data_IF_292561485335
#
_entry.id   IF_292561485335
#
_cell.length_a   1.000
_cell.length_b   1.000
_cell.length_c   1.000
_cell.angle_alpha   90.00
_cell.angle_beta   90.00
_cell.angle_gamma   90.00
#
_symmetry.space_group_name_H-M   'P 1'
#
loop_
_entity.id
_entity.type
_entity.pdbx_description
1 polymer ?
#
# COMPACT_ATOMS: atom_id res chain seq x y z
N UNK A 1 25.28 10.92 22.65
CA UNK A 1 24.62 11.73 21.60
C UNK A 1 24.27 11.09 20.79
N UNK A 2 22.79 10.83 19.82
CA UNK A 2 22.66 9.78 18.70
C UNK A 2 22.79 10.34 18.47
N UNK A 3 23.21 10.08 16.52
CA UNK A 3 23.84 10.53 15.33
C UNK A 3 22.77 10.46 14.02
N UNK A 4 21.86 11.37 13.28
CA UNK A 4 21.27 10.69 12.34
C UNK A 4 21.47 11.85 11.67
N UNK A 5 22.90 12.38 11.28
CA UNK A 5 23.57 13.34 10.30
C UNK A 5 23.43 12.33 8.79
N UNK A 6 23.16 11.37 8.45
CA UNK A 6 23.36 10.37 7.24
C UNK A 6 22.06 10.78 6.72
N UNK A 7 20.93 11.45 7.62
CA UNK A 7 19.53 11.52 6.55
C UNK A 7 19.69 13.32 6.41
N UNK A 8 20.53 14.18 6.35
CA UNK A 8 21.06 15.48 6.47
C UNK A 8 20.71 15.77 4.76
N UNK A 9 20.86 15.39 3.75
CA UNK A 9 20.29 15.75 3.22
C UNK A 9 19.81 14.61 2.16
N UNK A 10 18.67 15.21 1.58
CA UNK A 10 17.55 14.07 0.99
C UNK A 10 17.25 15.12 0.00
N UNK A 11 16.91 14.51 -1.44
CA UNK A 11 16.27 15.67 -1.92
C UNK A 11 15.14 14.67 -2.68
N UNK A 12 14.37 15.73 -2.81
CA UNK A 12 12.66 15.38 -2.97
C UNK A 12 12.42 15.52 -4.15
N UNK A 13 12.35 15.39 -5.32
CA UNK A 13 11.82 16.23 -6.76
C UNK A 13 10.61 16.74 -6.54
N UNK A 14 9.44 16.13 -5.88
CA UNK A 14 8.55 16.25 -5.82
C UNK A 14 7.84 17.16 -4.38
N UNK A 15 8.79 18.13 -3.80
CA UNK A 15 8.86 18.68 -2.37
C UNK A 15 7.71 19.73 -2.55
N UNK A 16 6.50 19.03 -2.07
CA UNK A 16 5.30 20.78 -1.90
C UNK A 16 5.92 21.43 -1.52
N UNK A 17 6.68 21.98 0.03
CA UNK A 17 6.78 22.60 1.23
C UNK A 17 8.06 23.65 -0.04
N UNK A 18 8.95 23.54 -0.73
CA UNK A 18 9.87 23.83 -1.46
C UNK A 18 9.12 24.54 -3.00
N UNK A 19 8.48 25.28 -2.26
CA UNK A 19 7.53 25.85 -3.93
C UNK A 19 7.68 27.28 -3.64
N UNK A 20 7.37 28.46 -4.73
CA UNK A 20 7.31 29.53 -5.10
C UNK A 20 6.05 29.87 -5.44
N UNK A 21 5.12 31.38 -5.06
CA UNK A 21 4.02 31.76 -5.53
C UNK A 21 3.80 32.03 -6.86
N UNK A 22 4.84 32.23 -7.37
CA UNK A 22 5.25 32.43 -9.08
C UNK A 22 5.55 31.85 -9.79
N UNK A 23 5.91 30.46 -9.62
CA UNK A 23 6.34 28.90 -10.49
C UNK A 23 5.09 27.75 -10.13
N UNK A 24 5.20 27.19 -11.39
CA UNK A 24 4.33 26.54 -11.76
C UNK A 24 4.72 25.21 -11.52
N UNK A 25 4.10 24.48 -10.31
CA UNK A 25 4.55 23.29 -9.36
C UNK A 25 4.58 22.00 -10.28
N UNK A 26 3.59 21.75 -10.46
CA UNK A 26 3.75 20.51 -11.70
C UNK A 26 4.81 20.35 -12.69
N UNK A 27 5.05 21.80 -13.35
CA UNK A 27 6.04 21.61 -14.43
C UNK A 27 7.73 21.65 -13.76
N UNK A 28 7.76 22.39 -12.55
CA UNK A 28 9.47 22.48 -11.31
C UNK A 28 9.29 20.71 -10.85
N UNK A 29 8.59 20.57 -10.42
CA UNK A 29 8.51 18.98 -10.02
C UNK A 29 9.24 18.04 -11.50
N UNK A 30 8.31 17.96 -12.38
CA UNK A 30 9.06 17.63 -13.62
C UNK A 30 10.53 17.81 -13.99
N UNK A 31 10.96 18.97 -14.36
CA UNK A 31 12.10 19.79 -14.17
C UNK A 31 13.40 19.37 -13.10
N UNK A 32 12.68 19.35 -11.81
CA UNK A 32 13.64 18.83 -10.52
C UNK A 32 13.93 17.55 -10.81
N UNK A 33 13.16 16.39 -11.44
CA UNK A 33 12.94 14.87 -11.88
C UNK A 33 13.90 14.94 -12.57
N UNK A 34 13.83 15.47 -14.02
CA UNK A 34 14.65 15.32 -15.09
C UNK A 34 16.55 15.70 -14.42
N UNK A 35 16.48 17.00 -14.14
CA UNK A 35 17.79 17.61 -13.93
C UNK A 35 18.52 16.62 -13.22
N UNK A 36 17.64 15.51 -11.93
CA UNK A 36 17.93 14.65 -11.28
C UNK A 36 18.47 13.45 -12.09
N UNK A 37 17.60 12.98 -12.97
CA UNK A 37 18.12 11.83 -13.93
C UNK A 37 19.48 12.35 -14.72
N UNK A 38 19.21 13.67 -14.70
CA UNK A 38 20.86 13.84 -16.13
C UNK A 38 22.68 13.52 -15.26
N UNK A 39 21.64 14.41 -13.86
CA UNK A 39 22.92 14.43 -12.93
C UNK A 39 23.35 12.70 -12.46
N UNK A 40 22.52 12.12 -12.39
CA UNK A 40 22.76 10.55 -12.07
C UNK A 40 23.15 9.67 -13.42
N UNK A 41 23.04 10.38 -14.85
CA UNK A 41 23.41 9.74 -15.73
C UNK A 41 24.69 10.42 -16.39
N UNK A 42 24.88 11.13 -16.23
CA UNK A 42 26.36 11.96 -15.90
C UNK A 42 27.38 11.00 -15.16
N UNK A 43 27.12 11.18 -14.10
CA UNK A 43 27.75 10.44 -12.93
C UNK A 43 28.14 8.98 -13.32
N UNK A 44 26.92 8.32 -14.21
CA UNK A 44 26.91 6.41 -14.16
C UNK A 44 27.75 6.13 -15.75
N UNK A 45 28.25 7.51 -16.25
CA UNK A 45 28.79 7.64 -17.49
C UNK A 45 30.16 8.01 -17.22
N UNK A 46 30.62 8.86 -15.99
CA UNK A 46 31.89 9.22 -15.65
C UNK A 46 32.62 7.63 -14.91
N UNK A 47 31.82 7.28 -14.18
CA UNK A 47 32.12 6.03 -13.42
C UNK A 47 32.48 4.71 -14.60
N UNK A 48 31.51 4.59 -16.13
CA UNK A 48 32.13 3.84 -16.96
C UNK A 48 33.46 3.95 -17.49
N UNK A 49 33.47 5.19 -17.86
CA UNK A 49 34.26 5.61 -18.47
C UNK A 49 35.90 5.27 -17.53
N UNK A 50 35.78 5.42 -16.60
CA UNK A 50 36.60 5.07 -15.17
C UNK A 50 37.20 4.00 -15.55
N UNK A 51 36.30 3.28 -15.07
CA UNK A 51 36.07 1.44 -14.93
C UNK A 51 36.66 0.83 -16.43
N UNK A 52 36.57 1.89 -17.99
CA UNK A 52 37.00 0.91 -19.01
C UNK A 52 38.58 1.41 -18.88
N UNK A 53 39.13 2.52 -18.41
CA UNK A 53 40.50 3.45 -18.63
C UNK A 53 41.12 2.33 -17.68
N UNK A 54 40.53 2.07 -16.04
CA UNK A 54 40.95 1.03 -15.70
C UNK A 54 41.50 -0.22 -15.79
N UNK A 55 40.46 -0.62 -16.70
CA UNK A 55 40.20 -2.04 -16.87
C UNK A 55 41.38 -2.00 -18.35
N UNK A 56 41.60 -1.77 -18.98
CA UNK A 56 42.73 -0.71 -20.17
C UNK A 56 44.11 -0.74 -19.31
N UNK A 57 44.45 0.25 -18.41
CA UNK A 57 45.70 -0.10 -17.84
C UNK A 57 45.85 -1.03 -17.23
N UNK A 58 44.91 -1.61 -16.30
CA UNK A 58 45.06 -2.85 -15.72
C UNK A 58 46.05 -4.20 -16.43
N UNK A 59 45.27 -4.49 -17.77
CA UNK A 59 45.65 -5.01 -18.95
C UNK A 59 46.96 -5.07 -19.31
N UNK A 60 47.38 -3.76 -19.88
CA UNK A 60 48.63 -2.88 -20.45
C UNK A 60 49.92 -3.16 -19.34
N UNK A 61 49.22 -3.04 -18.19
CA UNK A 61 50.50 -3.43 -17.14
C UNK A 61 51.21 -4.86 -16.63
N UNK A 62 49.55 -5.81 -16.58
CA UNK A 62 49.98 -7.22 -16.57
C UNK A 62 51.06 -7.63 -18.17
N UNK A 63 50.26 -7.11 -19.58
CA UNK A 63 51.22 -7.45 -20.31
C UNK A 63 52.67 -6.63 -20.18
N UNK A 64 52.70 -5.62 -19.94
CA UNK A 64 54.21 -4.95 -19.71
C UNK A 64 55.23 -5.85 -18.98
N UNK A 65 54.54 -6.10 -17.13
CA UNK A 65 55.18 -7.01 -16.48
C UNK A 65 55.44 -8.37 -16.96
N UNK A 66 54.57 -9.08 -18.05
CA UNK A 66 55.24 -10.59 -18.32
C UNK A 66 56.07 -10.15 -19.76
N UNK A 67 56.06 -8.68 -20.37
CA UNK A 67 57.16 -8.70 -21.18
C UNK A 67 58.65 -8.33 -20.83
N UNK A 68 58.70 -8.23 -19.64
CA UNK A 68 59.91 -7.82 -18.78
C UNK A 68 60.47 -9.27 -18.07
N UNK A 69 59.98 -10.52 -17.67
CA UNK A 69 59.80 -11.79 -17.40
C UNK A 69 60.91 -12.24 -18.26
N UNK A 70 61.28 -12.19 -20.04
CA UNK A 70 62.22 -12.41 -20.91
C UNK A 70 62.44 -12.29 -21.98
N UNK A 71 63.25 -10.87 -21.52
CA UNK A 71 64.26 -10.06 -22.43
C UNK A 71 65.40 -9.47 -21.69
N UNK A 72 66.66 -9.56 -22.07
CA UNK A 72 67.92 -9.35 -21.78
C UNK A 72 68.40 -7.89 -22.58
N UNK A 73 69.09 -6.85 -22.17
CA UNK A 73 69.74 -5.67 -22.69
C UNK A 73 68.28 -4.62 -22.96
N UNK A 74 68.86 -3.51 -23.45
CA UNK A 74 67.77 -2.51 -23.96
C UNK A 74 66.80 -2.42 -23.75
N UNK A 75 66.11 -3.75 -24.62
CA UNK A 75 64.60 -3.50 -24.41
C UNK A 75 63.94 -4.00 -23.09
N UNK A 76 64.81 -4.43 -22.26
CA UNK A 76 64.38 -4.71 -20.71
C UNK A 76 64.22 -3.57 -20.32
N UNK A 77 64.86 -2.34 -20.34
CA UNK A 77 64.77 -1.05 -20.21
C UNK A 77 63.81 -0.11 -20.43
N UNK A 78 63.59 -0.31 -21.80
CA UNK A 78 62.03 0.04 -22.33
C UNK A 78 61.05 -0.28 -21.74
N UNK A 79 61.06 -1.90 -21.63
CA UNK A 79 59.85 -2.62 -20.69
C UNK A 79 59.44 -1.93 -19.09
N UNK A 80 60.82 -1.29 -18.94
CA UNK A 80 60.63 -0.89 -17.15
C UNK A 80 60.52 0.35 -17.35
N UNK A 81 60.72 1.30 -18.25
CA UNK A 81 60.45 2.45 -18.78
C UNK A 81 58.79 2.62 -18.34
N UNK A 82 57.92 1.65 -19.54
CA UNK A 82 56.93 1.45 -19.73
C UNK A 82 55.51 1.30 -18.18
N UNK A 83 56.29 -0.28 -17.43
CA UNK A 83 56.10 -0.43 -16.22
C UNK A 83 55.94 0.75 -15.40
N UNK A 84 57.20 1.70 -15.41
CA UNK A 84 56.64 2.89 -14.48
C UNK A 84 56.30 4.10 -14.92
N UNK A 85 55.72 4.10 -16.23
CA UNK A 85 54.61 4.93 -16.94
C UNK A 85 53.35 4.31 -16.25
N UNK A 86 53.07 3.18 -16.58
CA UNK A 86 51.72 2.29 -16.09
C UNK A 86 51.31 2.34 -14.94
N UNK A 87 52.15 2.51 -13.89
CA UNK A 87 52.40 2.13 -12.66
C UNK A 87 51.95 4.04 -11.92
N UNK A 88 52.30 5.18 -12.90
CA UNK A 88 52.17 6.41 -12.49
C UNK A 88 50.77 6.72 -13.32
N UNK A 89 50.12 6.12 -14.14
CA UNK A 89 49.10 6.57 -14.91
C UNK A 89 47.58 5.40 -13.67
N UNK A 90 48.19 4.84 -13.31
CA UNK A 90 47.85 3.81 -11.83
C UNK A 90 47.02 4.81 -10.93
N UNK A 91 48.45 5.04 -10.16
CA UNK A 91 48.32 6.42 -9.22
C UNK A 91 47.24 7.48 -9.69
N UNK A 92 47.62 7.79 -10.81
CA UNK A 92 46.44 8.95 -11.59
C UNK A 92 45.18 8.47 -11.49
N UNK A 93 44.79 7.22 -11.89
CA UNK A 93 43.47 6.30 -11.72
C UNK A 93 42.85 6.28 -10.22
N UNK A 94 43.70 5.94 -9.56
CA UNK A 94 43.29 6.07 -7.99
C UNK A 94 43.37 6.96 -7.17
N UNK A 95 43.78 8.46 -7.79
CA UNK A 95 43.26 9.80 -7.45
C UNK A 95 42.13 10.14 -7.92
N UNK A 96 41.76 9.88 -9.27
CA UNK A 96 40.27 9.75 -10.11
C UNK A 96 39.51 9.05 -9.23
N UNK A 97 39.70 7.72 -8.84
CA UNK A 97 38.74 6.91 -8.52
C UNK A 97 38.14 7.61 -7.09
N UNK A 98 39.33 8.35 -6.12
CA UNK A 98 38.81 8.93 -5.01
C UNK A 98 37.93 10.34 -4.64
N UNK A 99 38.02 10.71 -6.13
CA UNK A 99 37.30 11.72 -6.55
C UNK A 99 35.98 11.64 -6.73
N UNK A 100 35.58 10.43 -7.89
CA UNK A 100 34.40 10.00 -7.72
C UNK A 100 33.64 9.02 -6.92
N UNK A 101 34.59 8.26 -5.73
CA UNK A 101 34.04 7.99 -4.11
C UNK A 101 33.52 9.17 -3.87
N UNK A 102 34.39 10.55 -3.79
CA UNK A 102 33.80 11.41 -2.46
C UNK A 102 32.65 12.25 -3.49
N UNK A 103 32.74 12.45 -4.64
CA UNK A 103 31.14 12.68 -5.03
C UNK A 103 29.94 12.09 -5.36
N UNK A 104 29.94 10.39 -4.87
CA UNK A 104 29.31 9.71 -4.48
C UNK A 104 29.04 9.73 -2.98
N UNK A 105 29.60 10.00 -1.71
CA UNK A 105 29.04 10.39 -0.54
C UNK A 105 28.68 11.77 -0.60
N UNK A 106 28.99 13.02 -1.18
CA UNK A 106 28.23 14.05 -1.30
C UNK A 106 26.85 13.65 -1.75
N UNK A 107 26.58 13.02 -2.86
CA UNK A 107 25.25 13.10 -3.50
C UNK A 107 24.30 13.10 -2.34
N UNK A 108 22.98 13.89 -2.81
CA UNK A 108 21.75 13.52 -1.63
C UNK A 108 21.28 12.07 -2.05
N UNK A 109 20.39 11.69 -0.85
CA UNK A 109 19.46 10.72 -0.64
C UNK A 109 18.75 10.59 -1.93
N UNK A 110 18.05 10.15 -2.53
CA UNK A 110 16.96 10.16 -3.13
C UNK A 110 16.26 8.72 -3.11
N UNK A 111 14.82 8.62 -3.65
CA UNK A 111 13.99 7.64 -4.00
C UNK A 111 15.00 6.36 -4.11
N UNK A 112 15.69 6.52 -5.42
CA UNK A 112 16.65 5.46 -6.09
C UNK A 112 18.50 5.06 -5.45
N UNK A 113 18.80 6.00 -4.33
CA UNK A 113 19.83 5.79 -3.29
C UNK A 113 19.13 5.23 -2.18
N UNK A 114 18.17 5.58 -1.93
CA UNK A 114 18.18 5.50 -0.33
C UNK A 114 17.31 3.78 -0.15
N UNK A 115 16.66 3.49 -1.38
CA UNK A 115 16.81 2.10 -1.04
C UNK A 115 16.02 1.13 -1.96
N UNK A 116 15.73 -0.08 -2.05
CA UNK A 116 15.38 -1.02 -3.37
C UNK A 116 14.17 -1.63 -3.29
N UNK A 117 13.62 -1.97 -3.95
CA UNK A 117 12.54 -2.57 -3.62
C UNK A 117 13.17 -4.08 -2.77
N UNK A 118 12.48 -4.76 -1.85
CA UNK A 118 12.76 -5.19 -1.10
C UNK A 118 11.76 -6.55 -0.94
N UNK A 119 10.74 -6.46 -1.01
CA UNK A 119 9.13 -7.49 -1.12
C UNK A 119 7.97 -7.00 -1.98
N UNK A 120 7.15 -7.28 -2.81
CA UNK A 120 6.21 -6.37 -3.56
C UNK A 120 5.08 -7.76 -3.95
N UNK A 121 4.08 -7.80 -2.88
CA UNK A 121 2.98 -8.66 -3.17
C UNK A 121 1.49 -7.75 -2.99
N UNK A 122 1.31 -8.59 -4.12
CA UNK A 122 -0.55 -7.91 -4.71
C UNK A 122 -1.26 -8.67 -4.42
N UNK A 123 -2.43 -8.81 -3.54
CA UNK A 123 -3.45 -9.64 -3.40
C UNK A 123 -4.74 -8.58 -4.01
N UNK A 124 -5.31 -9.38 -5.16
CA UNK A 124 -6.95 -8.69 -5.37
C UNK A 124 -8.20 -9.77 -4.91
N UNK A 125 -8.49 -9.19 -3.82
CA UNK A 125 -9.87 -9.47 -3.24
C UNK A 125 -10.67 -9.80 -4.35
N UNK A 126 -10.77 -10.98 -4.93
CA UNK A 126 -11.95 -11.00 -6.16
C UNK A 126 -13.35 -11.89 -5.19
N UNK A 127 -14.54 -11.51 -5.72
CA UNK A 127 -15.71 -11.78 -4.77
C UNK A 127 -15.97 -13.08 -5.10
N UNK A 128 -15.45 -14.26 -4.01
CA UNK A 128 -16.29 -15.71 -4.64
C UNK A 128 -17.64 -15.65 -4.80
N UNK A 129 -18.41 -16.33 -5.32
CA UNK A 129 -19.94 -16.90 -5.76
C UNK A 129 -19.91 -17.45 -4.36
N UNK A 130 -21.02 -16.86 -3.79
CA UNK A 130 -21.61 -17.25 -3.00
C UNK A 130 -22.29 -18.90 -2.84
N UNK A 131 -21.40 -19.67 -2.40
CA UNK A 131 -21.95 -20.97 -1.94
C UNK A 131 -22.76 -21.18 -1.12
N UNK A 132 -24.18 -21.35 -1.82
CA UNK A 132 -25.09 -21.50 -0.76
C UNK A 132 -25.17 -22.87 -0.01
N UNK A 133 -24.18 -22.47 0.82
CA UNK A 133 -24.45 -23.70 1.78
C UNK A 133 -25.45 -24.45 2.28
N UNK A 134 -26.14 -25.44 1.58
CA UNK A 134 -27.33 -26.02 2.25
C UNK A 134 -27.79 -26.43 3.36
N UNK A 135 -27.67 -25.68 4.56
CA UNK A 135 -27.83 -26.44 5.96
C UNK A 135 -29.14 -27.06 5.75
N UNK A 136 -28.85 -27.90 5.99
CA UNK A 136 -29.95 -28.41 6.78
C UNK A 136 -30.76 -27.90 8.01
N UNK A 137 -32.19 -28.01 7.88
CA UNK A 137 -32.93 -27.25 8.70
C UNK A 137 -33.13 -27.37 10.27
N UNK A 138 -32.28 -28.29 10.37
CA UNK A 138 -32.22 -28.45 11.84
C UNK A 138 -30.76 -27.78 12.28
N UNK A 139 -29.52 -27.38 11.28
CA UNK A 139 -28.31 -26.93 11.55
C UNK A 139 -28.46 -25.20 11.53
N UNK A 140 -30.12 -24.72 10.56
CA UNK A 140 -30.87 -23.73 10.54
C UNK A 140 -31.18 -22.65 11.84
N UNK A 141 -31.87 -24.15 12.84
CA UNK A 141 -32.03 -23.61 13.96
C UNK A 141 -31.38 -23.44 15.16
N UNK A 142 -30.10 -24.61 15.06
CA UNK A 142 -29.40 -24.15 16.06
C UNK A 142 -28.42 -23.21 15.91
N UNK A 143 -28.22 -22.69 14.53
CA UNK A 143 -27.19 -21.59 14.06
C UNK A 143 -27.96 -20.20 15.00
N UNK A 144 -29.93 -19.85 14.31
CA UNK A 144 -30.23 -19.03 14.99
C UNK A 144 -30.15 -19.00 16.24
N UNK A 145 -30.47 -20.47 16.78
CA UNK A 145 -30.65 -19.91 18.67
C UNK A 145 -29.14 -19.22 19.02
N UNK A 146 -27.91 -19.90 18.90
CA UNK A 146 -26.96 -18.98 18.78
C UNK A 146 -27.02 -17.84 18.99
N UNK A 147 -26.92 -17.42 17.30
CA UNK A 147 -27.10 -16.30 16.95
C UNK A 147 -27.96 -15.18 17.89
N UNK A 148 -29.27 -15.82 18.01
CA UNK A 148 -30.06 -14.53 19.10
C UNK A 148 -29.94 -14.49 20.29
N UNK A 149 -29.16 -15.89 21.03
CA UNK A 149 -28.75 -16.08 22.59
C UNK A 149 -27.07 -14.76 22.38
N UNK A 150 -26.81 -14.65 21.65
CA UNK A 150 -25.30 -14.06 21.24
C UNK A 150 -25.48 -12.43 21.34
N UNK A 151 -26.57 -12.10 20.51
CA UNK A 151 -26.94 -10.83 19.97
C UNK A 151 -28.20 -10.40 20.63
N UNK A 152 -28.80 -10.67 21.74
CA UNK A 152 -30.16 -10.79 22.31
C UNK A 152 -30.11 -9.28 22.61
N UNK A 153 -29.31 -8.53 23.52
CA UNK A 153 -29.20 -7.25 23.98
C UNK A 153 -29.34 -6.41 22.38
N UNK A 154 -28.77 -6.65 21.53
CA UNK A 154 -28.41 -5.84 20.63
C UNK A 154 -29.53 -6.00 19.58
N UNK A 155 -30.37 -6.90 19.58
CA UNK A 155 -31.67 -7.47 19.03
C UNK A 155 -32.78 -6.85 19.58
N UNK A 156 -32.77 -6.19 20.91
CA UNK A 156 -33.41 -5.82 21.45
C UNK A 156 -33.10 -4.17 21.33
N UNK A 157 -32.09 -4.21 21.62
CA UNK A 157 -31.55 -2.17 21.41
C UNK A 157 -32.07 -1.80 20.33
N UNK A 158 -31.80 -2.51 19.10
CA UNK A 158 -32.18 -2.27 17.57
C UNK A 158 -33.92 -2.18 17.53
N UNK A 159 -34.37 -2.60 17.72
CA UNK A 159 -36.10 -2.40 17.60
C UNK A 159 -36.89 -1.95 18.38
N UNK A 160 -35.81 -1.16 19.68
CA UNK A 160 -36.41 0.14 20.76
C UNK A 160 -35.90 1.07 19.55
N UNK A 161 -35.65 1.42 18.25
CA UNK A 161 -34.68 2.16 17.73
C UNK A 161 -36.47 2.75 16.62
N UNK A 162 -36.00 4.06 16.77
CA UNK A 162 -37.57 4.80 15.81
C UNK A 162 -36.85 5.52 14.67
N UNK A 163 -35.85 6.07 14.58
CA UNK A 163 -35.24 7.07 13.63
C UNK A 163 -34.60 6.42 12.39
N UNK A 164 -34.75 6.63 11.41
CA UNK A 164 -34.10 5.86 10.61
C UNK A 164 -32.29 6.56 10.37
N UNK A 165 -32.19 7.96 10.81
CA UNK A 165 -30.57 7.84 11.03
C UNK A 165 -30.04 7.23 12.34
N UNK A 166 -31.05 6.38 13.52
CA UNK A 166 -30.52 6.07 14.39
C UNK A 166 -30.55 4.50 13.67
N UNK A 167 -31.18 3.94 12.92
CA UNK A 167 -31.23 2.63 12.77
C UNK A 167 -30.15 1.89 11.53
N UNK A 168 -29.95 3.30 11.07
CA UNK A 168 -28.79 3.21 9.85
C UNK A 168 -27.44 3.30 10.57
N UNK A 169 -26.91 4.41 11.64
CA UNK A 169 -25.97 4.22 12.07
C UNK A 169 -25.81 2.45 12.82
N UNK A 170 -26.57 2.21 13.64
CA UNK A 170 -26.89 1.44 14.41
C UNK A 170 -26.34 -0.27 13.41
N UNK A 171 -27.39 -0.58 12.70
CA UNK A 171 -26.91 -1.52 11.37
C UNK A 171 -25.36 -1.23 10.75
N UNK A 172 -25.21 0.02 10.52
CA UNK A 172 -23.74 0.10 10.07
C UNK A 172 -22.71 -0.11 11.15
N UNK A 173 -22.84 -0.41 12.41
CA UNK A 173 -21.76 -0.19 13.53
C UNK A 173 -21.82 -2.10 13.94
N UNK A 174 -23.08 -2.56 13.70
CA UNK A 174 -23.72 -4.33 13.72
C UNK A 174 -24.31 -4.77 12.44
N UNK A 175 -23.32 -4.87 11.47
CA UNK A 175 -23.54 -5.44 10.00
C UNK A 175 -23.76 -7.04 10.11
N UNK A 176 -23.82 -7.74 11.46
CA UNK A 176 -24.05 -8.85 11.17
C UNK A 176 -25.66 -9.06 11.68
N UNK A 177 -26.05 -8.11 12.05
CA UNK A 177 -27.50 -8.01 12.56
C UNK A 177 -28.56 -7.87 11.13
N UNK A 178 -27.90 -7.32 10.24
CA UNK A 178 -28.97 -7.48 8.71
C UNK A 178 -28.98 -8.89 8.42
N UNK A 179 -29.48 -9.74 8.53
CA UNK A 179 -29.70 -11.00 8.27
C UNK A 179 -31.31 -11.69 8.59
N UNK A 180 -31.52 -12.75 7.75
CA UNK A 180 -32.81 -13.32 8.05
C UNK A 180 -33.43 -13.51 9.34
N UNK A 181 -32.35 -14.15 10.34
CA UNK A 181 -32.42 -14.30 11.79
C UNK A 181 -33.01 -13.34 12.51
N UNK A 182 -32.41 -12.18 11.94
CA UNK A 182 -33.18 -11.11 13.03
C UNK A 182 -34.29 -10.80 12.61
N UNK A 183 -34.49 -10.56 11.67
CA UNK A 183 -36.03 -10.66 11.39
C UNK A 183 -37.01 -11.22 11.88
N UNK A 184 -36.45 -12.85 12.05
CA UNK A 184 -37.34 -13.69 12.19
C UNK A 184 -37.50 -13.56 14.48
N UNK A 185 -36.62 -13.28 14.71
CA UNK A 185 -36.54 -12.87 16.22
C UNK A 185 -37.35 -11.62 16.61
N UNK A 186 -37.56 -10.52 15.59
CA UNK A 186 -38.17 -9.22 15.57
C UNK A 186 -39.81 -9.80 15.71
N UNK A 187 -40.11 -10.78 14.50
CA UNK A 187 -41.62 -11.54 14.58
C UNK A 187 -41.61 -11.98 15.61
N UNK A 188 -41.01 -12.65 16.29
CA UNK A 188 -40.86 -13.57 17.62
C UNK A 188 -41.29 -12.78 18.84
N UNK A 189 -40.45 -11.59 19.18
CA UNK A 189 -40.90 -10.67 19.68
C UNK A 189 -42.27 -9.88 19.90
N UNK A 190 -42.50 -9.37 18.54
CA UNK A 190 -43.78 -8.71 18.69
C UNK A 190 -45.15 -9.59 18.94
N UNK A 191 -44.69 -11.06 18.75
CA UNK A 191 -46.18 -11.74 19.08
C UNK A 191 -45.84 -12.00 20.89
N UNK A 192 -44.89 -12.19 21.24
CA UNK A 192 -44.44 -11.92 22.58
C UNK A 192 -45.03 -10.90 23.39
N UNK A 193 -44.91 -9.50 22.79
CA UNK A 193 -45.67 -8.62 23.41
C UNK A 193 -47.10 -8.27 23.22
N UNK A 194 -47.39 -8.72 21.95
CA UNK A 194 -48.69 -9.28 21.93
C UNK A 194 -49.68 -9.92 22.97
N UNK A 195 -49.40 -11.03 23.41
CA UNK A 195 -49.47 -11.75 24.41
C UNK A 195 -49.41 -11.05 25.79
N UNK A 196 -48.24 -10.01 25.86
CA UNK A 196 -47.97 -9.35 27.23
C UNK A 196 -49.04 -8.16 26.98
N UNK A 197 -49.89 -8.05 26.30
CA UNK A 197 -51.07 -6.77 26.12
C UNK A 197 -50.19 -5.56 25.75
N UNK A 198 -49.15 -5.55 25.36
CA UNK A 198 -48.23 -4.16 24.96
C UNK A 198 -48.40 -3.50 23.41
N UNK A 199 -49.50 -3.27 23.03
CA UNK A 199 -49.68 -3.10 21.42
C UNK A 199 -48.82 -2.06 21.23
N UNK A 200 -48.14 -1.02 21.57
CA UNK A 200 -47.86 0.16 21.64
C UNK A 200 -46.31 -0.15 21.10
N UNK A 201 -46.17 -1.24 21.89
CA UNK A 201 -44.73 -1.41 21.87
C UNK A 201 -44.34 -2.26 20.59
N UNK A 202 -45.52 -2.94 20.10
CA UNK A 202 -45.43 -4.22 19.02
C UNK A 202 -45.32 -3.13 17.97
N UNK A 203 -46.16 -2.05 17.82
CA UNK A 203 -46.29 -1.42 16.23
C UNK A 203 -44.62 -0.60 16.32
N UNK A 204 -43.98 -0.44 17.23
CA UNK A 204 -42.83 -0.16 17.31
C UNK A 204 -41.60 -0.97 16.35
N UNK A 205 -41.40 -2.22 17.22
CA UNK A 205 -40.49 -3.30 17.00
C UNK A 205 -41.02 -4.14 15.50
N UNK A 206 -42.31 -3.60 15.27
CA UNK A 206 -42.74 -4.05 13.95
C UNK A 206 -42.48 -3.28 12.67
N UNK A 207 -41.94 -1.92 12.95
CA UNK A 207 -41.76 -1.23 12.04
C UNK A 207 -40.12 -1.06 11.62
N UNK A 208 -39.38 -1.48 13.06
CA UNK A 208 -37.76 -2.21 12.46
C UNK A 208 -38.04 -3.50 12.19
N UNK A 209 -38.59 -4.26 12.29
CA UNK A 209 -38.36 -5.37 11.49
C UNK A 209 -39.01 -5.39 10.00
N UNK A 210 -39.66 -4.42 9.57
CA UNK A 210 -39.88 -4.02 8.25
C UNK A 210 -38.80 -3.80 7.41
N UNK A 211 -38.17 -2.37 8.19
CA UNK A 211 -36.97 -1.85 8.10
C UNK A 211 -35.86 -2.87 7.66
N UNK A 212 -35.48 -4.43 8.15
CA UNK A 212 -34.75 -4.99 7.69
C UNK A 212 -35.16 -5.85 6.54
N UNK A 213 -36.33 -6.18 6.80
CA UNK A 213 -37.07 -7.17 5.59
C UNK A 213 -37.15 -6.15 4.27
N UNK A 214 -37.12 -4.92 4.22
CA UNK A 214 -36.76 -4.48 3.05
C UNK A 214 -35.01 -4.22 2.75
N UNK A 215 -34.20 -4.40 3.48
CA UNK A 215 -32.68 -4.38 3.52
C UNK A 215 -32.63 -5.89 2.56
N UNK A 216 -33.26 -6.87 3.38
CA UNK A 216 -32.98 -8.35 2.89
C UNK A 216 -33.68 -8.24 1.49
N UNK A 217 -35.05 -7.99 1.02
CA UNK A 217 -35.75 -7.94 -0.23
C UNK A 217 -34.71 -7.12 -1.21
N UNK A 218 -33.89 -5.95 -0.79
CA UNK A 218 -33.11 -5.23 -1.82
C UNK A 218 -31.77 -5.85 -1.97
N UNK A 219 -31.41 -6.30 -0.95
CA UNK A 219 -29.86 -7.38 -1.34
C UNK A 219 -30.45 -8.33 -2.01
N UNK A 220 -31.70 -9.20 -2.18
CA UNK A 220 -31.89 -10.56 -3.09
C UNK A 220 -32.39 -9.68 -4.30
N UNK A 221 -33.31 -8.59 -4.65
CA UNK A 221 -32.95 -7.91 -5.48
C UNK A 221 -31.73 -7.69 -6.56
N UNK A 222 -30.98 -6.94 -6.18
CA UNK A 222 -29.66 -6.39 -6.70
C UNK A 222 -28.54 -7.84 -6.86
N UNK A 223 -29.03 -9.09 -5.81
CA UNK A 223 -27.76 -10.32 -5.85
C UNK A 223 -26.50 -10.26 -5.01
N UNK A 224 -26.84 -8.92 -4.34
CA UNK A 224 -25.72 -8.17 -3.10
C UNK A 224 -25.76 -8.94 -1.93
N UNK A 225 -24.90 -8.97 -0.95
CA UNK A 225 -25.07 -8.98 0.37
C UNK A 225 -25.81 -7.85 0.98
N UNK A 226 -27.27 -8.22 1.83
CA UNK A 226 -27.80 -7.21 2.32
C UNK A 226 -26.87 -6.47 3.32
N UNK A 227 -26.03 -6.51 4.13
CA UNK A 227 -25.01 -5.87 4.67
C UNK A 227 -24.97 -4.64 4.07
N UNK A 228 -24.25 -5.02 2.36
CA UNK A 228 -23.72 -3.60 1.66
C UNK A 228 -25.14 -2.58 1.21
N UNK A 229 -26.50 -3.19 1.17
CA UNK A 229 -27.62 -2.56 0.66
C UNK A 229 -27.98 -1.66 2.20
N UNK A 230 -27.73 -1.35 3.39
CA UNK A 230 -28.31 -1.00 4.63
C UNK A 230 -27.93 0.88 4.04
N UNK A 231 -27.25 1.16 3.62
CA UNK A 231 -27.16 2.62 3.52
C UNK A 231 -27.77 2.97 2.45
N UNK A 232 -27.99 1.82 1.53
CA UNK A 232 -28.32 2.44 -0.32
C UNK A 232 -30.56 2.52 0.54
N UNK A 233 -30.76 1.44 1.08
CA UNK A 233 -32.23 1.59 1.68
C UNK A 233 -32.52 2.44 2.33
N UNK A 234 -31.67 3.00 3.62
CA UNK A 234 -32.20 4.21 4.65
C UNK A 234 -31.91 5.61 3.45
N UNK A 235 -31.12 5.65 2.51
CA UNK A 235 -30.75 7.10 1.65
C UNK A 235 -32.16 7.00 1.15
N UNK A 236 -32.68 5.94 0.14
CA UNK A 236 -33.77 5.98 -0.73
C UNK A 236 -35.04 6.21 0.29
N UNK A 237 -35.28 5.45 1.41
CA UNK A 237 -36.40 5.89 2.03
C UNK A 237 -36.65 6.72 3.04
N UNK A 238 -35.84 7.79 3.02
CA UNK A 238 -35.60 8.73 3.53
C UNK A 238 -35.71 9.79 2.17
N UNK A 239 -34.99 9.84 0.73
CA UNK A 239 -35.96 10.46 -0.29
C UNK A 239 -36.96 9.77 -0.88
N UNK A 240 -37.55 8.90 -0.50
CA UNK A 240 -38.73 8.37 -1.38
C UNK A 240 -40.10 9.39 0.15
N UNK A 241 -40.36 10.39 -0.96
CA UNK A 241 -41.42 11.11 -0.21
C UNK A 241 -43.13 10.14 -0.19
#
# INVERSE_FOLDING_TARGET
MVDYSKWKTIEVSDDEDDTHPNIDTPSLFRWRHQARIERMNELKKEHQSYEAKKTRNDKLLLEARKRCEGKTGKALEEAKRDVAKLERKQKELLKEKEALDKKEKMMPWNVDTISKEGFQKTILNKPQPKEELVLTEEEKEQTQKKFVEENEPLLKQYGMLQKYDDSKRFLLEHPHLACEYTANYLVLWCIRLEMDEKHDLVCHVAHQCICIQYVLELGKQLEVDPRSCISSFFTRIQMAD
#
